data_IF_365840497704
#
_entry.id   IF_365840497704
#
_cell.length_a   1.000
_cell.length_b   1.000
_cell.length_c   1.000
_cell.angle_alpha   90.00
_cell.angle_beta   90.00
_cell.angle_gamma   90.00
#
_symmetry.space_group_name_H-M   'P 1'
#
loop_
_entity.id
_entity.type
_entity.pdbx_description
1 polymer ?
#
# COMPACT_ATOMS: atom_id res chain seq x y z
N UNK A 1 -36.25 -15.35 -9.06
CA UNK A 1 -34.78 -14.75 -9.74
C UNK A 1 -34.72 -13.20 -9.04
N UNK A 2 -33.70 -13.12 -7.96
CA UNK A 2 -33.41 -12.10 -7.41
C UNK A 2 -32.78 -11.06 -8.57
N UNK A 3 -33.38 -10.26 -8.49
CA UNK A 3 -33.20 -8.82 -9.61
C UNK A 3 -31.67 -8.26 -8.55
N UNK A 4 -31.03 -8.59 -9.95
CA UNK A 4 -29.33 -8.36 -9.39
C UNK A 4 -29.31 -6.44 -9.49
N UNK A 5 -29.36 -6.05 -8.19
CA UNK A 5 -28.85 -3.96 -8.36
C UNK A 5 -27.65 -3.62 -9.09
N UNK A 6 -27.82 -3.77 -10.47
CA UNK A 6 -26.33 -3.02 -11.19
C UNK A 6 -26.66 -1.45 -10.67
N UNK A 7 -25.62 -1.04 -9.98
CA UNK A 7 -25.21 0.39 -9.90
C UNK A 7 -23.91 1.10 -10.40
N UNK A 8 -23.83 1.94 -11.59
CA UNK A 8 -22.52 2.26 -12.36
C UNK A 8 -21.91 3.40 -11.29
N UNK A 9 -20.74 3.04 -10.64
CA UNK A 9 -20.17 4.17 -9.59
C UNK A 9 -19.70 5.16 -10.41
N UNK A 10 -19.22 5.01 -11.23
CA UNK A 10 -17.96 6.40 -11.89
C UNK A 10 -17.26 6.06 -13.26
N UNK A 11 -17.17 6.81 -14.38
CA UNK A 11 -16.60 6.60 -15.53
C UNK A 11 -14.94 6.12 -15.58
N UNK A 12 -14.16 5.75 -16.07
CA UNK A 12 -12.81 5.68 -15.97
C UNK A 12 -11.94 6.92 -16.47
N UNK A 13 -12.47 7.75 -17.52
CA UNK A 13 -12.22 8.50 -17.85
C UNK A 13 -11.63 8.67 -19.09
N UNK A 14 -10.10 9.35 -19.98
CA UNK A 14 -10.30 9.70 -21.48
C UNK A 14 -8.87 9.09 -21.31
N UNK A 15 -7.98 9.19 -20.38
CA UNK A 15 -6.23 8.66 -20.45
C UNK A 15 -6.16 6.94 -20.42
N UNK A 16 -7.27 6.03 -19.69
CA UNK A 16 -6.90 5.04 -19.58
C UNK A 16 -7.64 3.91 -20.53
N UNK A 17 -6.39 3.05 -20.75
CA UNK A 17 -7.34 2.37 -21.66
C UNK A 17 -8.03 0.65 -21.40
N UNK A 18 -7.77 0.46 -20.42
CA UNK A 18 -8.40 -0.46 -19.85
C UNK A 18 -9.01 0.02 -18.30
N UNK A 19 -10.24 -0.21 -17.93
CA UNK A 19 -10.60 -0.24 -16.37
C UNK A 19 -9.36 -1.07 -15.32
N UNK A 20 -8.99 -0.14 -14.22
CA UNK A 20 -8.14 -1.10 -13.08
C UNK A 20 -9.11 -1.35 -11.84
N UNK A 21 -8.79 -2.09 -11.63
CA UNK A 21 -9.54 -2.60 -10.12
C UNK A 21 -8.45 -3.40 -9.34
N UNK A 22 -8.62 -2.61 -8.00
CA UNK A 22 -7.19 -3.26 -6.93
C UNK A 22 -7.98 -3.51 -5.57
N UNK A 23 -8.34 -4.50 -5.27
CA UNK A 23 -8.56 -5.28 -3.88
C UNK A 23 -7.08 -4.88 -2.65
N UNK A 24 -7.74 -4.57 -1.85
CA UNK A 24 -7.17 -4.03 -0.63
C UNK A 24 -7.38 -4.50 0.54
N UNK A 25 -7.10 -5.89 0.75
CA UNK A 25 -7.62 -6.74 1.82
C UNK A 25 -7.39 -6.45 2.98
N UNK A 26 -6.29 -5.69 4.03
CA UNK A 26 -6.05 -5.35 4.66
C UNK A 26 -6.70 -4.20 5.02
N UNK A 27 -6.95 -3.08 4.08
CA UNK A 27 -8.04 -1.96 4.35
C UNK A 27 -9.70 -2.11 4.10
N UNK A 28 -10.08 -3.44 3.58
CA UNK A 28 -11.26 -3.83 3.46
C UNK A 28 -11.97 -3.05 2.56
N UNK A 29 -10.92 -2.37 1.23
CA UNK A 29 -11.57 -1.72 0.55
C UNK A 29 -11.24 -2.53 -1.11
N UNK A 30 -11.72 -1.58 -1.92
CA UNK A 30 -11.33 -1.78 -3.46
C UNK A 30 -11.48 -0.34 -4.05
N UNK A 31 -10.57 -0.50 -4.72
CA UNK A 31 -10.27 0.84 -5.41
C UNK A 31 -9.53 0.31 -7.26
N UNK A 32 -9.85 1.85 -7.53
CA UNK A 32 -10.39 1.98 -9.19
C UNK A 32 -9.85 2.96 -9.52
N UNK A 33 -9.20 2.98 -10.83
CA UNK A 33 -8.15 3.74 -11.50
C UNK A 33 -9.10 4.99 -12.46
N UNK A 34 -9.13 6.48 -12.61
CA UNK A 34 -9.48 6.94 -13.03
C UNK A 34 -8.35 8.09 -13.58
N UNK A 35 -8.52 7.99 -14.87
CA UNK A 35 -7.20 9.12 -15.63
C UNK A 35 -6.33 8.19 -14.71
N UNK A 36 -5.06 8.70 -13.94
CA UNK A 36 -3.87 8.63 -13.21
C UNK A 36 -4.32 8.90 -11.91
N UNK A 37 -5.34 9.19 -11.17
CA UNK A 37 -5.89 8.70 -9.86
C UNK A 37 -6.45 7.22 -9.49
N UNK A 38 -6.24 6.84 -8.18
CA UNK A 38 -6.73 5.69 -7.49
C UNK A 38 -7.97 6.32 -6.24
N UNK A 39 -8.82 5.80 -6.48
CA UNK A 39 -10.37 6.03 -5.57
C UNK A 39 -10.32 5.13 -4.70
N UNK A 40 -10.97 5.26 -3.51
CA UNK A 40 -10.87 3.71 -2.28
C UNK A 40 -12.32 3.83 -1.97
N UNK A 41 -12.84 2.50 -2.18
CA UNK A 41 -14.11 2.45 -1.85
C UNK A 41 -14.40 1.28 -0.70
N UNK A 42 -15.16 1.43 0.42
CA UNK A 42 -15.61 0.08 0.99
C UNK A 42 -16.14 -0.96 0.23
N UNK A 43 -15.89 -2.10 0.71
CA UNK A 43 -17.04 -3.29 0.08
C UNK A 43 -18.25 -3.26 -0.56
N UNK A 44 -18.86 -2.25 0.80
CA UNK A 44 -20.36 -2.17 0.66
C UNK A 44 -20.55 -0.42 -0.11
N UNK A 45 -19.89 -0.29 -0.51
CA UNK A 45 -19.62 1.22 -1.19
C UNK A 45 -19.85 2.87 -0.91
N UNK A 46 -19.53 2.58 0.33
CA UNK A 46 -19.23 3.41 1.70
C UNK A 46 -18.21 4.18 0.84
N UNK A 47 -18.14 5.75 0.73
CA UNK A 47 -16.56 6.42 0.63
C UNK A 47 -15.90 6.52 1.53
N UNK A 48 -14.20 6.03 0.84
CA UNK A 48 -13.19 5.92 1.71
C UNK A 48 -12.48 6.88 2.58
N UNK A 49 -12.02 7.23 4.05
CA UNK A 49 -11.80 8.31 4.28
C UNK A 49 -9.90 7.87 3.84
N UNK A 50 -9.63 7.24 3.13
CA UNK A 50 -8.08 7.39 2.66
C UNK A 50 -8.02 7.98 1.65
N UNK A 51 -7.08 8.90 1.45
CA UNK A 51 -6.77 10.10 0.55
C UNK A 51 -6.33 9.09 -1.26
N UNK A 52 -7.18 9.95 -1.78
CA UNK A 52 -7.00 9.61 -3.53
C UNK A 52 -5.06 9.36 -3.41
N UNK A 53 -4.68 8.18 -4.48
CA UNK A 53 -3.42 7.82 -4.88
C UNK A 53 -3.23 8.47 -5.98
N UNK A 54 -2.33 9.74 -6.40
CA UNK A 54 -1.74 10.24 -7.92
C UNK A 54 -0.64 9.39 -8.15
N UNK A 55 -0.56 8.74 -9.85
CA UNK A 55 0.30 8.50 -10.68
C UNK A 55 1.21 9.82 -11.15
N UNK A 56 2.27 9.11 -11.97
CA UNK A 56 2.64 10.11 -12.92
C UNK A 56 2.13 10.20 -13.93
N UNK A 57 1.42 9.11 -14.56
CA UNK A 57 0.77 8.92 -15.68
C UNK A 57 -0.52 7.94 -15.27
N UNK A 58 -1.42 7.85 -16.12
CA UNK A 58 -2.28 6.72 -16.27
C UNK A 58 -2.14 4.88 -16.42
N UNK A 59 -2.15 4.40 -15.30
CA UNK A 59 -1.49 2.94 -15.15
C UNK A 59 -2.57 1.85 -16.04
N UNK A 60 -1.76 1.52 -16.92
CA UNK A 60 -2.00 0.13 -17.29
C UNK A 60 -2.64 -1.18 -16.73
N UNK A 61 -1.98 -1.36 -15.57
CA UNK A 61 -2.51 -2.09 -14.66
C UNK A 61 -2.02 -1.87 -13.02
N UNK A 62 -2.65 -2.13 -11.66
CA UNK A 62 -2.06 -2.13 -10.71
C UNK A 62 -2.09 -3.16 -9.50
N UNK A 63 -1.43 -3.32 -8.58
CA UNK A 63 -1.02 -4.41 -8.14
C UNK A 63 -0.80 -3.87 -6.66
N UNK A 64 -1.67 -4.79 -5.75
CA UNK A 64 -1.48 -4.51 -4.28
C UNK A 64 -0.72 -5.54 -3.47
N UNK A 65 0.79 -4.94 -2.76
CA UNK A 65 1.28 -6.06 -1.95
C UNK A 65 1.52 -4.92 -0.64
N UNK A 66 0.68 -5.29 0.06
CA UNK A 66 0.76 -4.40 1.48
C UNK A 66 2.08 -4.13 1.94
N UNK A 67 2.60 -3.09 2.45
CA UNK A 67 1.26 -1.65 2.26
C UNK A 67 1.74 -0.56 0.86
N UNK A 68 2.08 -1.50 -0.34
CA UNK A 68 2.34 -0.53 -1.86
C UNK A 68 1.22 -1.22 -2.48
N UNK A 69 1.14 -0.15 -3.32
CA UNK A 69 0.65 0.04 -4.67
C UNK A 69 2.19 -0.22 -6.03
N UNK A 70 1.92 -0.77 -6.58
CA UNK A 70 2.56 -1.09 -7.50
C UNK A 70 1.93 -0.79 -9.23
N UNK A 71 2.17 0.52 -9.58
CA UNK A 71 1.26 0.81 -10.84
C UNK A 71 2.37 0.72 -12.57
N UNK A 72 2.06 -0.59 -13.46
CA UNK A 72 2.38 -0.37 -13.89
C UNK A 72 2.18 0.59 -15.38
N UNK A 73 2.94 1.40 -15.76
CA UNK A 73 2.81 3.06 -16.66
C UNK A 73 3.24 2.50 -17.98
N UNK A 74 2.48 3.27 -18.86
CA UNK A 74 3.27 3.28 -20.43
C UNK A 74 4.42 3.13 -20.32
N UNK A 75 5.64 2.98 -21.57
CA UNK A 75 6.94 2.90 -21.81
C UNK A 75 7.25 1.79 -20.61
N UNK A 76 7.09 0.85 -20.10
CA UNK A 76 7.29 -0.32 -19.18
C UNK A 76 7.99 0.29 -17.88
N UNK A 77 7.39 1.16 -17.27
CA UNK A 77 8.11 2.19 -16.01
C UNK A 77 7.18 1.13 -14.95
N UNK A 78 7.82 1.13 -13.77
CA UNK A 78 6.68 0.76 -12.31
C UNK A 78 6.79 1.79 -11.24
N UNK A 79 5.82 2.31 -11.22
CA UNK A 79 5.92 3.50 -9.94
C UNK A 79 5.16 2.58 -8.42
N UNK A 80 5.70 2.77 -7.64
CA UNK A 80 5.53 2.48 -6.56
C UNK A 80 5.11 3.40 -5.30
N UNK A 81 3.99 3.03 -4.97
CA UNK A 81 3.68 4.07 -3.84
C UNK A 81 3.21 3.82 -2.86
N UNK A 82 3.23 4.34 -1.27
CA UNK A 82 2.41 3.67 -0.11
C UNK A 82 0.83 4.22 -0.29
N UNK A 83 0.11 3.30 0.45
CA UNK A 83 -1.58 3.88 0.57
C UNK A 83 -1.75 4.56 1.91
N UNK A 84 -0.83 4.42 2.96
CA UNK A 84 -0.96 5.73 3.98
C UNK A 84 0.46 5.31 4.68
N UNK A 85 1.15 6.40 4.51
CA UNK A 85 0.75 8.08 4.24
C UNK A 85 1.20 7.45 2.98
N UNK A 86 -0.02 8.20 1.52
CA UNK A 86 0.00 8.46 0.07
C UNK A 86 1.46 9.27 -0.13
N UNK A 87 2.14 8.07 -0.57
CA UNK A 87 3.77 8.63 -0.91
C UNK A 87 4.64 7.86 -2.20
N UNK A 88 5.05 8.70 -2.70
CA UNK A 88 6.39 8.30 -3.76
C UNK A 88 6.91 7.32 -3.29
N UNK A 89 7.49 6.11 -2.97
CA UNK A 89 8.68 5.39 -2.83
C UNK A 89 9.61 5.69 -3.79
N UNK A 90 9.48 4.95 -5.31
CA UNK A 90 10.15 4.85 -6.28
C UNK A 90 9.90 4.88 -7.48
N UNK A 91 10.32 4.85 -9.00
CA UNK A 91 9.73 4.03 -10.13
C UNK A 91 11.17 3.77 -10.50
N UNK A 92 10.77 2.23 -11.26
CA UNK A 92 12.02 1.10 -11.64
C UNK A 92 11.55 1.42 -13.35
N UNK A 93 12.65 1.83 -14.37
CA UNK A 93 12.31 1.14 -16.19
C UNK A 93 12.56 -0.09 -15.65
N UNK A 94 11.53 -0.74 -16.65
CA UNK A 94 12.07 -1.92 -17.60
C UNK A 94 11.32 -1.60 -18.62
N UNK A 95 12.55 -2.44 -19.98
CA UNK A 95 12.29 -2.75 -20.74
C UNK A 95 11.17 -2.89 -21.75
N UNK A 96 10.34 -2.18 -22.08
CA UNK A 96 9.00 -2.51 -22.56
C UNK A 96 8.19 -3.56 -22.10
N UNK A 97 8.11 -3.51 -20.40
CA UNK A 97 7.10 -3.90 -19.33
C UNK A 97 5.55 -3.53 -19.89
N UNK A 98 4.88 -4.67 -19.92
CA UNK A 98 3.23 -4.79 -20.38
C UNK A 98 2.52 -5.29 -19.34
N UNK A 99 3.15 -6.27 -18.15
CA UNK A 99 2.41 -7.28 -17.06
C UNK A 99 2.79 -6.83 -15.77
N UNK A 100 2.41 -7.26 -15.18
CA UNK A 100 2.57 -7.10 -13.77
C UNK A 100 1.46 -8.19 -13.07
N UNK A 101 1.84 -8.56 -12.09
CA UNK A 101 0.99 -9.83 -11.13
C UNK A 101 1.79 -9.75 -9.60
N UNK A 102 1.12 -10.27 -8.70
CA UNK A 102 1.62 -10.27 -7.23
C UNK A 102 1.83 -11.42 -6.99
N UNK A 103 3.43 -12.31 -6.49
CA UNK A 103 3.57 -13.48 -6.49
C UNK A 103 3.63 -13.79 -5.00
N UNK A 104 4.29 -14.65 -4.03
CA UNK A 104 4.10 -14.49 -2.77
C UNK A 104 4.40 -12.81 -1.94
N UNK A 105 3.67 -12.89 -1.37
CA UNK A 105 4.11 -11.36 0.43
C UNK A 105 5.46 -10.88 -0.14
N UNK A 106 5.46 -9.67 -0.27
CA UNK A 106 7.16 -9.10 -1.42
C UNK A 106 7.74 -9.64 -2.31
N UNK A 107 6.93 -10.14 -2.82
CA UNK A 107 7.43 -10.47 -4.47
C UNK A 107 6.36 -10.42 -5.70
N UNK A 108 6.62 -9.25 -6.51
CA UNK A 108 5.78 -8.95 -7.75
C UNK A 108 6.54 -9.16 -8.77
N UNK A 109 6.39 -9.60 -9.85
CA UNK A 109 6.71 -10.38 -11.41
C UNK A 109 6.02 -9.23 -12.56
N UNK A 110 7.03 -8.69 -13.12
CA UNK A 110 6.65 -7.76 -14.13
C UNK A 110 6.97 -8.59 -15.61
N UNK A 111 6.45 -8.63 -16.22
CA UNK A 111 6.67 -8.75 -17.64
C UNK A 111 6.77 -8.15 -19.27
N UNK A 112 7.69 -8.59 -19.99
CA UNK A 112 7.47 -7.95 -21.54
C UNK A 112 7.39 -8.71 -22.16
N UNK A 113 7.46 -9.16 -23.57
CA UNK A 113 7.21 -10.04 -24.32
C UNK A 113 8.47 -10.99 -24.42
N UNK A 114 10.17 -10.71 -23.87
CA UNK A 114 10.64 -11.29 -23.93
C UNK A 114 11.11 -11.52 -22.65
N UNK A 115 11.22 -10.83 -21.52
CA UNK A 115 11.74 -10.81 -20.04
C UNK A 115 10.72 -11.13 -18.92
N UNK A 116 11.12 -11.58 -17.71
CA UNK A 116 10.40 -11.99 -16.35
C UNK A 116 11.39 -11.68 -15.73
N UNK A 117 10.65 -10.01 -14.50
CA UNK A 117 11.30 -9.35 -13.87
C UNK A 117 10.65 -9.93 -13.09
N UNK A 118 11.76 -9.87 -11.34
CA UNK A 118 11.32 -10.33 -10.10
C UNK A 118 11.62 -8.99 -9.25
N UNK A 119 10.29 -8.79 -8.87
CA UNK A 119 10.49 -7.27 -7.62
C UNK A 119 10.65 -8.24 -6.25
N UNK A 120 11.78 -8.20 -5.87
CA UNK A 120 11.72 -9.11 -4.57
C UNK A 120 12.05 -8.11 -3.06
N UNK A 121 11.58 -7.20 -2.69
CA UNK A 121 11.37 -6.75 -1.67
C UNK A 121 12.04 -7.18 -0.16
N UNK A 122 11.70 -8.18 0.13
CA UNK A 122 12.24 -9.09 1.38
C UNK A 122 13.70 -8.89 1.87
N UNK A 123 14.86 -8.91 0.49
CA UNK A 123 16.14 -8.66 1.37
C UNK A 123 16.59 -7.03 1.62
N UNK A 124 15.28 -6.35 1.17
CA UNK A 124 16.16 -5.02 1.57
C UNK A 124 15.14 -4.02 2.60
N UNK A 125 13.92 -5.00 3.43
CA UNK A 125 13.08 -4.95 4.19
C UNK A 125 13.20 -4.46 5.28
N UNK A 126 14.32 -5.05 5.85
CA UNK A 126 14.73 -4.80 7.42
C UNK A 126 15.42 -3.16 7.26
N UNK A 127 16.08 -3.11 6.11
CA UNK A 127 17.19 -1.67 6.02
C UNK A 127 16.03 -0.63 5.42
N UNK A 128 14.98 -0.76 4.72
CA UNK A 128 13.87 -0.19 4.98
C UNK A 128 13.34 0.39 5.77
N UNK A 129 13.09 -0.54 6.90
CA UNK A 129 12.39 -0.01 8.25
C UNK A 129 12.96 0.93 8.76
N UNK A 130 14.28 0.80 8.97
CA UNK A 130 15.34 1.43 9.91
C UNK A 130 15.63 2.79 8.96
N UNK A 131 15.70 3.09 7.38
CA UNK A 131 15.72 4.17 6.58
C UNK A 131 15.04 5.30 7.46
N UNK A 132 13.06 4.40 7.08
CA UNK A 132 12.18 5.36 7.66
C UNK A 132 11.87 5.86 8.79
N UNK A 133 12.75 4.64 9.83
CA UNK A 133 12.47 5.43 11.31
C UNK A 133 13.46 6.21 11.51
N UNK A 134 14.72 6.40 10.73
CA UNK A 134 15.57 7.30 10.85
C UNK A 134 15.13 8.78 10.02
N UNK A 135 14.23 9.10 9.57
CA UNK A 135 13.58 9.47 8.24
C UNK A 135 12.11 10.09 9.30
N UNK A 136 12.29 10.00 10.08
CA UNK A 136 10.87 9.77 11.29
C UNK A 136 9.33 9.77 10.28
N UNK A 137 9.79 8.52 9.14
CA UNK A 137 8.38 8.15 8.67
C UNK A 137 7.62 6.96 9.37
N UNK A 138 7.36 7.17 10.54
CA UNK A 138 6.93 6.09 11.71
C UNK A 138 5.62 5.54 10.92
N UNK A 139 4.64 6.12 10.44
CA UNK A 139 3.53 5.33 10.15
C UNK A 139 3.78 3.97 9.07
N UNK A 140 4.45 4.41 8.42
CA UNK A 140 5.16 3.39 6.94
C UNK A 140 5.95 2.20 7.45
N UNK A 141 6.85 2.81 8.99
CA UNK A 141 7.79 2.25 9.19
C UNK A 141 7.46 1.11 10.00
N UNK A 142 6.36 1.65 10.77
CA UNK A 142 5.48 0.46 11.53
C UNK A 142 4.87 -1.02 10.65
N UNK A 143 4.53 -0.24 9.87
CA UNK A 143 3.86 -1.03 8.65
C UNK A 143 4.02 -1.91 8.00
N UNK A 144 5.91 -1.57 7.77
CA UNK A 144 6.58 -2.10 7.32
C UNK A 144 7.21 -3.50 8.27
N UNK A 145 7.25 -3.05 9.86
CA UNK A 145 7.79 -3.46 10.43
C UNK A 145 7.00 -4.68 11.03
N UNK A 146 5.88 -4.34 11.16
CA UNK A 146 5.12 -5.49 11.49
C UNK A 146 5.33 -6.61 10.08
N UNK A 147 5.31 -6.50 8.76
CA UNK A 147 5.79 -7.74 7.89
C UNK A 147 7.05 -8.53 7.75
N UNK A 148 7.98 -7.73 8.40
CA UNK A 148 9.18 -8.02 8.75
C UNK A 148 9.63 -8.82 9.41
N UNK A 149 9.42 -10.29 9.49
CA UNK A 149 9.79 -11.28 10.71
C UNK A 149 11.03 -10.68 11.02
N UNK A 150 12.46 -10.40 10.51
CA UNK A 150 13.64 -9.73 11.24
C UNK A 150 13.34 -8.84 12.47
N UNK A 151 12.62 -7.89 12.32
CA UNK A 151 12.12 -7.04 13.29
C UNK A 151 11.90 -7.83 14.70
N UNK A 152 10.99 -8.66 14.22
CA UNK A 152 10.06 -9.20 15.80
C UNK A 152 8.77 -8.47 16.41
N UNK A 153 8.13 -8.77 17.31
CA UNK A 153 7.58 -8.54 17.72
C UNK A 153 8.20 -7.30 19.07
N UNK A 154 8.98 -7.44 19.51
CA UNK A 154 9.62 -6.61 20.40
C UNK A 154 10.31 -5.15 19.64
N UNK A 155 10.55 -5.28 18.27
CA UNK A 155 11.57 -4.43 17.37
C UNK A 155 10.09 -3.21 17.32
N UNK A 156 9.07 -4.02 16.33
CA UNK A 156 8.09 -3.55 16.27
C UNK A 156 7.38 -2.36 17.21
N UNK A 157 6.97 -3.17 18.58
CA UNK A 157 7.12 -2.32 20.09
C UNK A 157 7.89 -1.14 19.98
N UNK A 158 9.45 -1.26 19.89
CA UNK A 158 9.95 -0.36 20.09
C UNK A 158 10.00 1.10 18.49
N UNK A 159 9.77 0.43 17.59
CA UNK A 159 9.59 1.30 16.71
C UNK A 159 8.29 2.30 16.96
N UNK A 160 6.75 2.00 17.40
CA UNK A 160 5.84 2.22 18.21
C UNK A 160 6.03 3.22 19.15
N UNK A 161 7.31 2.89 20.06
CA UNK A 161 7.63 4.06 21.55
C UNK A 161 8.44 5.15 20.46
N UNK A 162 9.12 4.73 19.80
CA UNK A 162 10.11 5.82 19.03
C UNK A 162 8.67 6.98 18.40
N UNK A 163 7.36 6.24 17.78
CA UNK A 163 6.56 6.93 16.77
C UNK A 163 5.79 7.72 17.84
N UNK A 164 5.24 7.42 19.08
CA UNK A 164 4.77 7.67 20.21
C UNK A 164 5.48 8.68 20.64
N UNK A 165 6.67 8.91 21.26
CA UNK A 165 7.80 9.66 21.38
C UNK A 165 7.87 11.27 20.25
N UNK A 166 7.70 10.88 19.25
CA UNK A 166 7.89 11.54 17.93
C UNK A 166 6.63 12.71 18.05
N UNK A 167 5.75 11.78 18.47
CA UNK A 167 4.06 12.54 18.64
C UNK A 167 3.53 13.78 19.34
N UNK A 168 4.54 13.24 20.31
CA UNK A 168 4.84 13.53 21.90
C UNK A 168 5.40 15.11 21.32
N UNK A 169 6.50 15.01 21.13
CA UNK A 169 7.56 16.07 20.83
C UNK A 169 7.06 17.01 19.80
N UNK A 170 6.00 16.95 18.73
CA UNK A 170 4.97 17.53 18.33
C UNK A 170 3.71 18.26 18.69
N UNK A 171 3.62 18.10 19.95
CA UNK A 171 2.20 18.17 20.47
C UNK A 171 0.53 17.58 19.83
N UNK A 172 1.32 16.65 19.27
CA UNK A 172 -0.01 15.73 18.58
C UNK A 172 -0.25 14.92 19.82
N UNK A 173 -0.81 15.47 20.75
CA UNK A 173 -1.64 14.69 21.94
C UNK A 173 -2.55 13.51 21.65
N UNK A 174 -3.45 13.23 21.22
CA UNK A 174 -4.52 12.71 20.62
C UNK A 174 -4.16 11.48 19.56
N UNK A 175 -2.99 11.60 18.74
CA UNK A 175 -2.54 10.31 17.89
C UNK A 175 -1.31 9.67 18.93
N UNK A 176 -0.64 10.33 19.68
CA UNK A 176 0.23 10.16 20.96
C UNK A 176 -0.82 9.23 21.55
N UNK A 177 -1.77 9.49 22.06
CA UNK A 177 -2.58 8.44 23.50
C UNK A 177 -2.87 7.78 22.74
N UNK A 178 -3.34 7.47 21.41
CA UNK A 178 -4.13 6.57 20.14
C UNK A 178 -2.73 4.89 20.50
N UNK A 179 -1.71 5.56 19.85
CA UNK A 179 -0.23 4.53 20.27
C UNK A 179 0.00 4.20 21.18
N UNK A 180 -0.11 4.96 22.11
CA UNK A 180 0.31 4.71 23.51
C UNK A 180 -0.98 3.54 24.26
N UNK A 181 -2.06 3.82 24.06
CA UNK A 181 -3.37 2.65 23.78
C UNK A 181 -2.87 1.29 23.56
N UNK A 182 -2.50 1.51 22.33
CA UNK A 182 -2.44 -0.10 21.51
C UNK A 182 -1.06 -0.61 21.95
N UNK A 183 -0.41 0.50 22.45
CA UNK A 183 1.10 -0.68 23.34
C UNK A 183 0.79 -0.88 24.61
N UNK A 184 0.14 0.06 25.34
CA UNK A 184 -0.60 -0.56 26.65
C UNK A 184 -1.32 -1.97 26.78
N UNK A 185 -2.18 -1.97 26.01
CA UNK A 185 -3.36 -2.88 26.33
C UNK A 185 -3.13 -4.26 25.13
N UNK A 186 -1.53 -4.47 24.36
CA UNK A 186 -1.09 -5.51 23.89
C UNK A 186 -2.51 -6.20 23.03
N UNK A 187 -3.57 -5.31 22.18
CA UNK A 187 -4.59 -5.53 21.10
C UNK A 187 -3.28 -5.32 19.84
N UNK A 188 -2.96 -6.50 19.90
CA UNK A 188 -2.36 -6.62 18.27
C UNK A 188 -3.38 -6.69 17.75
N UNK A 189 -3.67 -5.40 16.87
CA UNK A 189 -5.28 -5.83 15.98
C UNK A 189 -4.38 -6.11 14.18
N UNK A 190 -3.64 -7.28 14.53
CA UNK A 190 -3.35 -8.28 13.81
C UNK A 190 -4.47 -8.88 13.33
N UNK A 191 -5.14 -8.66 12.68
CA UNK A 191 -5.83 -9.79 11.86
C UNK A 191 -5.17 -11.15 11.65
N UNK A 192 -5.19 -11.36 12.94
CA UNK A 192 -4.84 -13.24 12.84
C UNK A 192 -5.92 -13.74 11.49
N UNK A 193 -5.21 -14.15 10.51
CA UNK A 193 -6.22 -14.66 9.67
C UNK A 193 -6.35 -16.67 10.48
N UNK A 194 -7.76 -16.53 11.03
CA UNK A 194 -8.34 -17.89 11.45
C UNK A 194 -8.74 -18.88 10.54
N UNK A 195 -8.39 -19.21 9.98
CA UNK A 195 -9.29 -20.03 9.20
C UNK A 195 -8.93 -19.76 7.69
#
# INVERSE_FOLDING_TARGET
EDVVNVKKLFDVGSRTENAVIVGLSDYKQIAYCRDNFLFFQEYYGTVSPISEVKFSDAPLNIVYDSPYLLALLGSGKVEIRSVKPTTHIQTIQLNKAMYISTGLRGTVYVGSSSDVWLLDSRPQMKSNVEKLVNEKQFELAVQLAEKCNEIGDKGVVEIKRRAAFNLFCQRRFDEWLEIHAEIKTGRFIGHRSLC
#
